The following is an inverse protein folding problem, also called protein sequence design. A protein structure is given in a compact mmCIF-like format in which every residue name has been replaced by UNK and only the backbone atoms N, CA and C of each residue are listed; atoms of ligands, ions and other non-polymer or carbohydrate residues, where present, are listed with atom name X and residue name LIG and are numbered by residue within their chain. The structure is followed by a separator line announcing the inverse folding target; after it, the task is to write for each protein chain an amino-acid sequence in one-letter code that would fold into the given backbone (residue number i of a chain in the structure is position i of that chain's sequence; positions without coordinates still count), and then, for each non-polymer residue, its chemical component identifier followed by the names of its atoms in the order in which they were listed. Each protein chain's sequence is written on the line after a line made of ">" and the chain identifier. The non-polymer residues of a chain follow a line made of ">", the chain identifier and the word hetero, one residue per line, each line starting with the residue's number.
data_IF_047023638614
#
_entry.id   IF_047023638614
#
_cell.length_a   1.000
_cell.length_b   1.000
_cell.length_c   1.000
_cell.angle_alpha   90.00
_cell.angle_beta   90.00
_cell.angle_gamma   90.00
#
_symmetry.space_group_name_H-M   'P 1'
#
loop_
_entity.id
_entity.type
_entity.pdbx_description
1 polymer ?
#
# COMPACT_ATOMS: atom_id res chain seq x y z
N UNK A 1 3.18 -16.46 -4.29
CA UNK A 1 2.00 -16.78 -5.39
C UNK A 1 2.11 -18.23 -5.06
N UNK A 2 3.27 -19.53 -5.40
CA UNK A 2 3.11 -20.47 -5.19
C UNK A 2 1.88 -21.31 -4.54
N UNK A 3 1.97 -20.89 -3.34
CA UNK A 3 1.70 -21.33 -2.46
C UNK A 3 0.19 -21.24 -2.05
N UNK A 4 0.05 -19.84 -2.55
CA UNK A 4 -1.55 -19.67 -2.51
C UNK A 4 -2.21 -20.60 -3.89
N UNK A 5 -1.73 -20.43 -5.17
CA UNK A 5 -1.97 -21.43 -6.41
C UNK A 5 -2.39 -22.60 -6.20
N UNK A 6 -1.34 -23.61 -5.03
CA UNK A 6 -1.83 -24.87 -5.16
C UNK A 6 -2.69 -24.94 -3.84
N UNK A 7 -3.23 -23.88 -2.83
CA UNK A 7 -4.02 -24.12 -1.77
C UNK A 7 -5.36 -23.87 -2.40
N UNK A 8 -5.85 -22.75 -3.14
CA UNK A 8 -6.93 -22.52 -3.89
C UNK A 8 -6.86 -22.31 -5.60
N UNK A 9 -6.25 -23.21 -6.28
CA UNK A 9 -5.96 -23.00 -7.81
C UNK A 9 -6.18 -21.76 -8.43
N UNK A 10 -5.52 -22.12 -9.72
CA UNK A 10 -5.14 -20.81 -10.38
C UNK A 10 -6.34 -19.95 -10.51
N UNK A 11 -7.45 -20.53 -10.91
CA UNK A 11 -8.45 -19.95 -11.73
C UNK A 11 -9.31 -18.64 -10.30
N UNK A 12 -9.39 -19.31 -8.73
CA UNK A 12 -9.13 -18.68 -7.79
C UNK A 12 -8.51 -17.61 -7.08
N UNK A 13 -6.92 -17.47 -7.82
CA UNK A 13 -6.45 -16.96 -7.46
C UNK A 13 -6.25 -15.27 -7.67
N UNK A 14 -7.10 -15.37 -9.19
CA UNK A 14 -7.28 -13.86 -9.59
C UNK A 14 -7.92 -12.80 -8.55
N UNK A 15 -8.72 -13.77 -7.59
CA UNK A 15 -9.78 -12.75 -6.41
C UNK A 15 -8.95 -12.83 -5.33
N UNK A 16 -7.89 -13.50 -5.32
CA UNK A 16 -6.33 -12.79 -4.35
C UNK A 16 -6.30 -11.51 -4.40
N UNK A 17 -6.78 -10.73 -3.24
CA UNK A 17 -6.35 -9.02 -3.27
C UNK A 17 -7.01 -8.73 -4.43
N UNK A 18 -8.06 -8.65 -4.65
CA UNK A 18 -8.77 -8.19 -5.63
C UNK A 18 -8.99 -6.60 -5.83
N UNK A 19 -7.88 -5.79 -5.47
CA UNK A 19 -8.00 -4.48 -5.72
C UNK A 19 -8.51 -3.80 -6.85
N UNK A 20 -8.47 -3.41 -7.96
CA UNK A 20 -8.94 -3.33 -9.15
C UNK A 20 -10.73 -3.54 -9.10
N UNK A 21 -10.66 -5.05 -8.87
CA UNK A 21 -12.21 -5.32 -8.93
C UNK A 21 -12.90 -4.75 -7.50
N UNK A 22 -12.36 -4.35 -5.91
CA UNK A 22 -13.13 -3.58 -4.89
C UNK A 22 -13.15 -2.31 -5.50
N UNK A 23 -12.69 -1.81 -6.07
CA UNK A 23 -12.82 -0.68 -6.58
C UNK A 23 -13.84 0.03 -7.86
N UNK A 24 -13.83 -1.05 -9.03
CA UNK A 24 -14.46 -1.41 -9.36
C UNK A 24 -16.63 -1.60 -9.33
N UNK A 25 -16.47 -2.10 -8.01
CA UNK A 25 -17.50 -2.04 -7.19
C UNK A 25 -17.53 -1.33 -5.92
N UNK A 26 -16.66 -0.29 -6.07
CA UNK A 26 -17.10 0.75 -4.91
C UNK A 26 -16.84 0.28 -3.42
N UNK A 27 -16.28 -1.10 -3.28
CA UNK A 27 -15.47 -1.41 -1.94
C UNK A 27 -14.34 -0.83 -1.70
N UNK A 28 -14.23 -0.06 -0.44
CA UNK A 28 -13.15 0.72 0.21
C UNK A 28 -12.57 -0.20 0.91
N UNK A 29 -11.38 -0.66 0.17
CA UNK A 29 -10.49 -2.04 0.56
C UNK A 29 -8.94 -1.38 1.13
N UNK A 30 -8.74 -1.13 2.65
CA UNK A 30 -7.57 -1.21 4.02
C UNK A 30 -6.01 -1.80 2.81
N UNK A 31 -5.19 -1.47 2.69
CA UNK A 31 -3.87 -2.20 2.40
C UNK A 31 -3.30 -2.84 3.93
N UNK A 32 -2.19 -3.40 4.01
CA UNK A 32 -1.44 -4.13 5.62
C UNK A 32 -0.97 -5.08 4.90
N UNK A 33 0.20 -5.25 5.32
CA UNK A 33 1.50 -5.74 5.33
C UNK A 33 1.14 -7.43 5.80
N UNK A 34 0.47 -7.56 7.05
CA UNK A 34 -0.24 -8.65 7.98
C UNK A 34 1.77 -9.04 8.68
N UNK A 35 2.00 -8.16 8.78
CA UNK A 35 3.22 -8.31 9.84
C UNK A 35 3.26 -9.61 10.78
N UNK A 36 3.96 -11.02 10.87
CA UNK A 36 5.36 -10.87 10.39
C UNK A 36 4.99 -11.61 8.99
N UNK A 37 3.94 -12.05 8.25
CA UNK A 37 3.92 -12.73 6.96
C UNK A 37 5.23 -12.09 5.68
N UNK A 38 4.72 -10.94 6.18
CA UNK A 38 5.64 -9.96 4.96
C UNK A 38 6.59 -8.84 5.95
N UNK A 39 7.38 -8.10 5.28
CA UNK A 39 7.98 -7.23 6.23
C UNK A 39 6.81 -6.05 6.57
N UNK A 40 7.51 -5.16 7.54
CA UNK A 40 6.43 -4.41 7.39
C UNK A 40 6.56 -2.76 6.58
N UNK A 41 7.62 -3.05 6.20
CA UNK A 41 7.76 -1.89 5.00
C UNK A 41 6.75 -1.67 3.79
N UNK A 42 6.18 -0.35 3.55
CA UNK A 42 4.22 -0.46 3.00
C UNK A 42 5.27 -0.28 1.36
N UNK A 43 6.54 -0.15 1.31
CA UNK A 43 6.60 -0.30 -0.46
C UNK A 43 6.86 -1.44 -1.30
N UNK A 44 6.89 -2.65 -0.66
CA UNK A 44 6.81 -4.06 -0.97
C UNK A 44 5.11 -3.91 -1.32
N UNK A 45 4.19 -3.35 -0.69
CA UNK A 45 2.62 -3.57 -0.73
C UNK A 45 2.41 -2.51 -1.30
N UNK A 46 2.91 -1.29 -1.97
CA UNK A 46 3.11 -0.49 -3.13
C UNK A 46 3.28 -0.70 -4.24
N UNK A 47 4.55 -1.42 -4.34
CA UNK A 47 4.86 -1.92 -5.63
C UNK A 47 3.83 -3.32 -6.20
N UNK A 48 3.85 -3.94 -5.22
CA UNK A 48 2.75 -5.65 -5.27
C UNK A 48 1.04 -5.01 -5.94
N UNK A 49 0.70 -3.52 -5.34
CA UNK A 49 -0.64 -3.10 -5.88
C UNK A 49 -0.51 -3.13 -7.42
N UNK A 50 0.38 -2.19 -7.32
CA UNK A 50 0.70 -1.57 -8.70
C UNK A 50 1.27 -2.28 -10.06
N UNK A 51 2.10 -3.29 -9.31
CA UNK A 51 2.47 -3.85 -10.53
C UNK A 51 1.99 -5.19 -10.82
N UNK A 52 1.17 -5.95 -9.74
CA UNK A 52 0.70 -6.75 -9.66
C UNK A 52 1.81 -8.06 -10.03
N UNK A 53 3.17 -8.27 -8.98
CA UNK A 53 4.52 -9.16 -9.80
C UNK A 53 4.42 -9.63 -8.21
N UNK A 54 4.67 -10.56 -8.09
CA UNK A 54 5.13 -11.47 -6.91
C UNK A 54 7.41 -11.79 -6.59
N UNK A 55 7.85 -11.91 -5.67
CA UNK A 55 8.60 -11.68 -5.17
C UNK A 55 9.76 -12.35 -5.93
N UNK A 56 9.11 -12.84 -7.46
CA UNK A 56 10.20 -13.26 -8.53
C UNK A 56 9.94 -13.06 -9.85
N UNK A 57 9.20 -11.64 -9.59
CA UNK A 57 9.04 -10.66 -10.95
C UNK A 57 7.35 -11.25 -11.61
N UNK A 58 6.94 -12.89 -11.31
CA UNK A 58 5.71 -13.08 -11.85
C UNK A 58 4.39 -12.47 -12.19
N UNK A 59 3.79 -11.84 -13.08
CA UNK A 59 2.68 -11.30 -13.25
C UNK A 59 1.50 -12.19 -12.59
N UNK A 60 0.97 -11.77 -11.80
CA UNK A 60 -0.63 -12.37 -11.11
C UNK A 60 -1.56 -11.56 -11.31
N UNK A 61 -2.59 -11.72 -12.39
CA UNK A 61 -3.50 -11.76 -12.54
C UNK A 61 -3.69 -9.91 -12.85
N UNK A 62 -2.90 -9.39 -13.55
CA UNK A 62 -2.41 -7.82 -13.86
C UNK A 62 -3.32 -6.83 -14.06
N UNK A 63 -5.05 -7.31 -14.06
CA UNK A 63 -5.91 -6.67 -14.21
C UNK A 63 -6.47 -6.10 -13.19
N UNK A 64 -6.05 -6.76 -12.00
CA UNK A 64 -5.99 -6.36 -10.63
C UNK A 64 -5.11 -5.77 -10.16
N UNK A 65 -3.97 -4.96 -11.17
CA UNK A 65 -3.51 -3.75 -10.42
C UNK A 65 -4.12 -2.72 -10.66
N UNK A 66 -4.04 -1.59 -9.77
CA UNK A 66 -4.08 -0.13 -9.21
C UNK A 66 -3.42 0.75 -9.73
N UNK A 67 -3.60 1.96 -9.60
CA UNK A 67 -2.62 3.15 -9.76
C UNK A 67 -1.89 3.48 -8.27
N UNK A 68 -0.92 4.11 -8.17
CA UNK A 68 0.35 4.60 -7.24
C UNK A 68 -1.01 4.76 -6.53
N UNK A 69 -1.64 6.24 -6.61
CA UNK A 69 -2.38 6.91 -5.84
C UNK A 69 -3.26 6.31 -5.16
N UNK A 70 -4.25 5.41 -5.92
CA UNK A 70 -4.94 4.67 -5.43
C UNK A 70 -4.49 2.76 -4.10
N UNK A 71 -3.31 3.21 -4.71
CA UNK A 71 -2.50 2.29 -3.47
C UNK A 71 -2.20 2.97 -2.15
N UNK A 72 -1.52 4.23 -2.19
CA UNK A 72 -1.38 5.40 -1.59
C UNK A 72 -2.48 5.31 -0.44
N UNK A 73 -3.87 5.84 -1.19
CA UNK A 73 -4.68 5.95 -0.37
C UNK A 73 -4.99 4.66 0.05
N UNK A 74 -5.11 3.61 -0.20
CA UNK A 74 -5.26 2.25 0.62
C UNK A 74 -4.63 2.20 1.98
N UNK A 75 -2.97 2.60 1.63
CA UNK A 75 -2.66 2.71 3.19
C UNK A 75 -3.19 3.83 3.88
N UNK A 76 -3.95 5.05 3.30
CA UNK A 76 -3.69 5.88 4.04
C UNK A 76 -4.88 6.38 5.07
N UNK A 77 -6.24 6.70 3.65
CA UNK A 77 -7.50 7.46 4.19
C UNK A 77 -8.14 5.85 4.25
N UNK A 78 -8.30 5.04 3.51
CA UNK A 78 -9.07 3.89 3.44
C UNK A 78 -8.73 3.10 4.80
N UNK A 79 -7.18 2.58 4.95
CA UNK A 79 -6.87 2.10 6.25
C UNK A 79 -7.75 3.21 7.87
N UNK A 80 -8.01 4.66 7.18
CA UNK A 80 -8.43 5.38 8.43
C UNK A 80 -9.96 4.95 8.63
N UNK A 81 -10.46 4.71 7.40
CA UNK A 81 -11.77 4.60 7.31
C UNK A 81 -12.03 3.16 8.07
N UNK A 82 -11.34 2.15 7.83
CA UNK A 82 -11.38 0.96 8.68
C UNK A 82 -11.68 0.89 9.56
N UNK A 83 -10.76 1.64 10.07
CA UNK A 83 -11.57 2.29 11.86
C UNK A 83 -11.94 2.94 12.10
N UNK A 84 -12.83 3.55 11.72
CA UNK A 84 -13.84 4.55 11.75
C UNK A 84 -13.02 6.01 12.00
N UNK A 85 -11.94 6.19 11.56
CA UNK A 85 -11.17 7.47 11.96
C UNK A 85 -10.46 8.33 10.61
N UNK A 86 -11.38 8.37 10.03
CA UNK A 86 -11.62 9.18 8.33
C UNK A 86 -11.88 10.43 8.92
N UNK A 87 -12.38 10.78 10.15
CA UNK A 87 -12.49 12.25 10.49
C UNK A 87 -11.51 12.63 10.91
N UNK A 88 -10.35 12.08 11.48
CA UNK A 88 -9.54 12.48 12.72
C UNK A 88 -7.92 12.28 12.15
N UNK A 89 -7.77 11.32 10.98
CA UNK A 89 -6.47 10.98 10.20
C UNK A 89 -7.05 10.47 8.85
N UNK A 90 -5.50 10.23 8.37
CA UNK A 90 -5.48 9.13 7.04
C UNK A 90 -5.49 10.06 5.70
N UNK A 91 -5.48 11.63 6.19
CA UNK A 91 -5.52 12.86 4.78
C UNK A 91 -4.81 14.31 5.73
N UNK A 92 -4.07 14.47 4.75
CA UNK A 92 -3.29 15.97 4.90
C UNK A 92 -4.68 17.63 5.05
N UNK A 93 -5.71 17.39 5.73
CA UNK A 93 -6.44 18.27 5.71
C UNK A 93 -6.59 19.14 7.13
N UNK A 94 -6.93 20.09 7.51
CA UNK A 94 -7.03 20.99 8.32
C UNK A 94 -7.45 20.35 9.67
N UNK A 95 -7.17 20.52 10.97
CA UNK A 95 -8.03 19.70 11.59
C UNK A 95 -7.82 18.29 12.09
N UNK A 96 -6.93 17.50 11.36
CA UNK A 96 -6.55 15.91 11.24
C UNK A 96 -5.31 16.09 11.98
N UNK A 97 -5.40 14.93 12.52
CA UNK A 97 -3.54 14.30 13.23
C UNK A 97 -2.41 14.55 11.86
N UNK A 98 -1.50 15.41 12.43
CA UNK A 98 -0.04 15.62 11.28
C UNK A 98 0.22 14.03 11.35
N UNK A 99 0.24 13.15 10.74
CA UNK A 99 0.98 11.86 10.20
C UNK A 99 0.91 11.45 9.17
N UNK A 100 2.21 12.02 8.60
CA UNK A 100 3.15 11.80 7.76
C UNK A 100 4.19 11.66 7.44
N UNK A 101 4.62 10.85 6.47
CA UNK A 101 6.24 9.81 6.40
C UNK A 101 6.66 11.36 4.93
N UNK A 102 7.86 11.24 5.31
CA UNK A 102 8.67 12.02 4.42
C UNK A 102 9.43 11.49 3.52
N UNK A 103 9.11 11.66 2.02
CA UNK A 103 10.02 10.47 0.83
C UNK A 103 11.44 11.78 0.64
N UNK A 104 12.49 11.44 0.51
CA UNK A 104 13.69 11.85 -0.29
C UNK A 104 12.97 12.14 -1.88
N UNK A 105 12.41 11.09 -2.47
CA UNK A 105 12.02 10.87 -3.81
C UNK A 105 10.93 11.00 -4.40
N UNK A 106 10.45 11.66 -4.98
CA UNK A 106 9.36 12.30 -5.30
C UNK A 106 8.52 10.70 -6.25
N UNK A 107 7.22 9.95 -5.72
CA UNK A 107 6.91 9.19 -5.97
C UNK A 107 5.90 9.41 -6.70
N UNK A 108 6.09 10.45 -7.54
CA UNK A 108 5.44 10.39 -9.12
C UNK A 108 6.16 11.34 -9.90
N UNK A 109 6.95 11.05 -10.88
CA UNK A 109 6.75 9.96 -11.98
C UNK A 109 8.12 8.29 -11.55
N UNK A 110 7.76 7.63 -9.99
CA UNK A 110 8.75 6.89 -9.74
C UNK A 110 8.50 5.64 -10.84
N UNK A 111 9.90 5.06 -10.61
CA UNK A 111 9.75 3.62 -11.76
C UNK A 111 8.70 2.67 -10.65
N UNK A 112 7.92 1.89 -10.84
CA UNK A 112 7.68 0.89 -10.11
C UNK A 112 8.59 0.35 -9.49
N UNK A 113 9.35 -0.67 -9.95
CA UNK A 113 10.55 -1.43 -9.33
C UNK A 113 11.05 -0.67 -8.42
N UNK A 114 11.47 0.09 -8.29
CA UNK A 114 12.04 1.17 -6.98
C UNK A 114 11.16 1.21 -6.17
N UNK A 115 10.01 1.57 -5.69
CA UNK A 115 8.66 1.39 -4.66
C UNK A 115 9.38 0.00 -3.71
N UNK A 116 9.66 -0.84 -4.04
CA UNK A 116 9.91 -2.14 -3.12
C UNK A 116 11.33 -1.41 -1.88
N UNK A 117 12.31 -0.62 -2.44
CA UNK A 117 13.57 -0.07 -2.01
C UNK A 117 13.06 1.59 -1.22
N UNK A 118 11.99 2.28 -1.34
CA UNK A 118 11.18 3.07 -0.91
C UNK A 118 11.86 3.23 0.83
N UNK A 119 12.39 4.49 1.52
CA UNK A 119 12.12 4.60 2.82
C UNK A 119 11.19 6.26 3.16
N UNK A 120 11.07 6.23 4.31
CA UNK A 120 11.28 7.29 4.62
C UNK A 120 12.13 7.96 5.07
N UNK A 121 12.33 9.42 4.80
CA UNK A 121 13.64 10.31 5.74
C UNK A 121 13.24 10.72 6.85
N UNK A 122 11.67 11.32 7.05
CA UNK A 122 11.37 11.53 8.09
C UNK A 122 9.66 10.68 8.26
N UNK A 123 9.63 10.41 9.52
CA UNK A 123 8.08 9.51 10.18
C UNK A 123 7.51 10.92 11.24
N UNK A 124 6.59 11.23 10.45
CA UNK A 124 5.82 12.37 11.94
C UNK A 124 4.14 11.27 12.34
N UNK A 125 4.19 11.61 13.57
CA UNK A 125 2.99 11.04 13.89
C UNK A 125 2.16 12.07 14.97
N UNK A 126 1.19 12.59 14.90
CA UNK A 126 0.21 13.84 15.57
C UNK A 126 1.24 15.07 16.14
N UNK A 127 2.02 15.40 14.35
CA UNK A 127 2.56 16.49 14.20
C UNK A 127 4.08 16.14 15.11
N UNK A 128 4.25 15.06 15.57
CA UNK A 128 5.45 14.59 17.04
C UNK A 128 6.71 14.05 15.60
N UNK A 129 7.73 14.59 15.58
CA UNK A 129 8.66 13.72 14.65
C UNK A 129 9.79 12.43 15.49
N UNK A 130 9.07 11.07 14.83
CA UNK A 130 9.14 10.01 15.66
C UNK A 130 10.00 9.25 15.15
N UNK A 131 10.75 9.31 13.57
CA UNK A 131 11.76 8.90 12.85
C UNK A 131 12.49 10.27 12.34
N UNK A 132 13.98 10.15 12.11
CA UNK A 132 14.73 10.78 11.32
C UNK A 132 15.91 9.80 10.61
N UNK A 133 16.09 9.60 9.43
CA UNK A 133 16.97 9.15 9.06
C UNK A 133 18.55 9.18 9.09
N UNK A 134 19.58 9.10 9.58
CA UNK A 134 20.63 9.34 9.56
C UNK A 134 21.48 9.04 8.37
N UNK A 135 22.02 10.42 8.01
CA UNK A 135 22.88 10.82 6.44
C UNK A 135 23.97 9.04 6.04
#
# INVERSE_FOLDING_TARGET
>A
APAYAQNVGEERLRYSNAMASYQHHGIIAAASTDTPVVPPEPGYGLYHMVTRKDLNGDVIWGEQAISLDDALRSYTWNSAYASFEEGIKGSLEPGKLGDVPVWETDLHPIDPEALKSIRPDYTIADGVGQFEREA
#
